data_IF_132632832522
#
_entry.id   IF_132632832522
#
_cell.length_a   1.000
_cell.length_b   1.000
_cell.length_c   1.000
_cell.angle_alpha   90.00
_cell.angle_beta   90.00
_cell.angle_gamma   90.00
#
_symmetry.space_group_name_H-M   'P 1'
#
loop_
_entity.id
_entity.type
_entity.pdbx_description
1 polymer ?
#
# COMPACT_ATOMS: atom_id res chain seq x y z
N UNK A 1 31.42 -20.13 -49.28
CA UNK A 1 32.15 -18.65 -48.38
C UNK A 1 30.97 -17.51 -47.63
N UNK A 2 30.30 -17.39 -48.94
CA UNK A 2 29.14 -16.38 -49.03
C UNK A 2 27.72 -16.79 -47.81
N UNK A 3 27.77 -18.12 -47.13
CA UNK A 3 26.40 -17.80 -46.77
C UNK A 3 26.44 -18.63 -45.83
N UNK A 4 27.66 -18.55 -44.99
CA UNK A 4 28.28 -18.41 -43.50
C UNK A 4 28.18 -17.10 -42.94
N UNK A 5 28.62 -16.41 -44.09
CA UNK A 5 28.65 -15.15 -43.22
C UNK A 5 27.15 -13.71 -42.99
N UNK A 6 26.01 -14.58 -43.93
CA UNK A 6 24.60 -14.27 -44.14
C UNK A 6 24.10 -14.41 -42.85
N UNK A 7 24.28 -16.06 -42.40
CA UNK A 7 23.90 -16.40 -41.28
C UNK A 7 24.15 -16.17 -39.80
N UNK A 8 25.22 -15.69 -40.00
CA UNK A 8 25.82 -14.59 -38.58
C UNK A 8 25.19 -13.39 -38.58
N UNK A 9 25.29 -13.05 -39.47
CA UNK A 9 24.87 -11.10 -39.63
C UNK A 9 23.19 -11.20 -39.05
N UNK A 10 22.19 -12.38 -39.46
CA UNK A 10 20.86 -12.47 -39.81
C UNK A 10 20.43 -13.16 -37.65
N UNK A 11 21.71 -13.79 -37.55
CA UNK A 11 21.95 -13.76 -35.49
C UNK A 11 22.25 -12.44 -35.12
N UNK A 12 23.12 -12.37 -35.12
CA UNK A 12 23.71 -11.11 -34.88
C UNK A 12 22.12 -10.05 -35.02
N UNK A 13 21.16 -9.79 -36.09
CA UNK A 13 20.17 -9.01 -36.11
C UNK A 13 19.53 -9.11 -35.08
N UNK A 14 18.83 -10.55 -35.30
CA UNK A 14 18.08 -11.47 -34.01
C UNK A 14 18.20 -11.39 -32.75
N UNK A 15 19.70 -12.02 -32.75
CA UNK A 15 19.98 -11.40 -31.28
C UNK A 15 20.20 -10.05 -30.45
N UNK A 16 20.21 -8.78 -31.47
CA UNK A 16 20.17 -7.84 -30.91
C UNK A 16 18.79 -7.02 -30.82
N UNK A 17 17.81 -7.38 -31.49
CA UNK A 17 16.56 -7.22 -31.53
C UNK A 17 15.79 -7.62 -30.27
N UNK A 18 16.54 -8.51 -29.89
CA UNK A 18 15.49 -9.40 -28.68
C UNK A 18 16.22 -8.48 -27.87
N UNK A 19 17.81 -8.32 -27.38
CA UNK A 19 17.58 -7.29 -26.47
C UNK A 19 17.12 -6.41 -26.12
N UNK A 20 17.05 -5.41 -27.24
CA UNK A 20 16.63 -4.23 -27.82
C UNK A 20 14.75 -4.35 -27.26
N UNK A 21 14.11 -5.31 -27.84
CA UNK A 21 12.82 -5.93 -27.18
C UNK A 21 12.64 -5.88 -25.55
N UNK A 22 13.52 -6.47 -25.20
CA UNK A 22 13.69 -6.47 -23.64
C UNK A 22 14.44 -5.44 -23.10
N UNK A 23 14.44 -4.81 -23.49
CA UNK A 23 15.11 -3.04 -22.62
C UNK A 23 14.07 -2.47 -23.11
N UNK A 24 13.03 -2.48 -24.03
CA UNK A 24 11.64 -1.60 -24.05
C UNK A 24 10.83 -2.36 -23.64
N UNK A 25 10.72 -3.22 -22.77
CA UNK A 25 10.00 -4.24 -22.12
C UNK A 25 10.14 -3.71 -20.92
N UNK A 26 11.55 -3.40 -20.71
CA UNK A 26 12.05 -2.85 -19.04
C UNK A 26 11.16 -0.72 -19.07
N UNK A 27 10.27 -0.78 -18.99
CA UNK A 27 9.29 0.66 -18.82
C UNK A 27 9.11 0.07 -17.48
N UNK A 28 10.07 0.05 -16.65
CA UNK A 28 9.65 -0.08 -15.19
C UNK A 28 8.30 0.94 -14.79
N UNK A 29 7.46 -0.11 -13.55
CA UNK A 29 6.44 0.62 -13.25
C UNK A 29 6.67 2.02 -12.86
N UNK A 30 6.35 3.74 -12.90
CA UNK A 30 7.01 4.51 -12.60
C UNK A 30 6.92 4.31 -10.82
N UNK A 31 7.84 4.79 -10.55
CA UNK A 31 7.99 4.66 -8.78
C UNK A 31 7.03 5.99 -8.34
N UNK A 32 6.35 5.00 -7.50
CA UNK A 32 4.93 6.34 -6.85
C UNK A 32 5.41 6.36 -5.00
N UNK A 33 4.37 7.49 -4.96
CA UNK A 33 4.98 8.07 -2.89
C UNK A 33 3.15 7.37 -3.24
N UNK A 34 3.11 6.56 -1.82
CA UNK A 34 1.69 6.36 -1.59
C UNK A 34 1.85 6.32 0.00
N UNK A 35 -0.19 6.95 0.47
CA UNK A 35 -0.47 6.87 1.60
C UNK A 35 -0.92 5.72 2.16
N UNK A 36 -1.42 5.02 3.02
CA UNK A 36 -2.04 3.75 3.50
C UNK A 36 -2.54 4.05 4.74
N UNK A 37 -4.02 4.60 4.82
CA UNK A 37 -4.46 4.66 6.20
C UNK A 37 -5.42 4.05 6.62
N UNK A 38 -5.08 3.21 7.80
CA UNK A 38 -5.21 2.26 8.43
C UNK A 38 -6.86 2.35 9.78
N UNK A 39 -7.72 1.94 9.15
CA UNK A 39 -9.28 1.73 9.95
C UNK A 39 -9.15 1.40 11.48
N UNK A 40 -9.85 1.74 12.45
CA UNK A 40 -10.57 1.23 13.31
C UNK A 40 -12.23 1.15 13.53
N UNK A 41 -12.25 0.17 14.11
CA UNK A 41 -13.79 0.02 14.60
C UNK A 41 -14.35 1.47 15.18
N UNK A 42 -13.53 1.69 16.24
CA UNK A 42 -13.65 3.17 16.92
C UNK A 42 -13.52 4.44 16.26
N UNK A 43 -15.06 4.94 16.01
CA UNK A 43 -15.38 5.85 15.08
C UNK A 43 -14.38 7.03 15.07
N UNK A 44 -13.63 7.69 16.49
CA UNK A 44 -13.17 8.51 16.85
C UNK A 44 -12.05 8.64 16.49
N UNK A 45 -11.44 7.58 17.06
CA UNK A 45 -9.78 6.71 16.30
C UNK A 45 -9.83 6.97 14.71
N UNK A 46 -10.90 6.31 14.08
CA UNK A 46 -10.80 6.55 12.35
C UNK A 46 -10.88 7.67 12.11
N UNK A 47 -11.60 8.90 12.58
CA UNK A 47 -12.05 10.34 12.51
C UNK A 47 -10.52 10.96 12.39
N UNK A 48 -9.76 10.77 13.36
CA UNK A 48 -8.20 11.28 14.16
C UNK A 48 -7.57 10.49 13.13
N UNK A 49 -7.43 9.49 12.41
CA UNK A 49 -6.34 8.69 11.89
C UNK A 49 -6.68 9.20 10.61
N UNK A 50 -7.98 9.69 9.38
CA UNK A 50 -8.50 10.54 8.16
C UNK A 50 -7.62 11.92 8.91
N UNK A 51 -7.69 12.46 9.98
CA UNK A 51 -7.21 14.01 9.67
C UNK A 51 -5.87 14.23 9.84
N UNK A 52 -5.41 13.08 10.69
CA UNK A 52 -3.44 12.61 10.27
C UNK A 52 -3.37 12.59 8.50
N UNK A 53 -4.49 12.14 7.85
CA UNK A 53 -3.77 11.59 6.24
C UNK A 53 -3.96 12.71 5.94
N UNK A 54 -5.33 13.44 6.34
CA UNK A 54 -5.25 15.03 5.61
C UNK A 54 -3.99 15.86 5.67
N UNK A 55 -3.52 16.13 7.28
CA UNK A 55 -2.39 17.15 7.21
C UNK A 55 -1.11 16.31 6.48
N UNK A 56 -0.87 15.09 6.36
CA UNK A 56 0.22 14.31 5.66
C UNK A 56 0.27 15.09 4.04
N UNK A 57 -1.10 15.07 3.73
CA UNK A 57 -1.92 14.65 1.89
C UNK A 57 -1.70 16.71 1.60
N UNK A 58 -1.99 17.69 2.82
CA UNK A 58 -1.33 19.32 2.75
C UNK A 58 0.29 19.42 2.71
N UNK A 59 1.22 18.28 3.18
CA UNK A 59 2.21 18.16 3.51
C UNK A 59 3.29 18.78 2.07
N UNK A 60 4.06 19.40 1.84
CA UNK A 60 5.21 19.13 0.65
C UNK A 60 5.47 17.65 0.23
N UNK A 61 5.21 16.82 0.49
CA UNK A 61 4.55 15.30 0.06
C UNK A 61 3.60 15.43 -1.42
N UNK A 62 4.45 14.98 -2.23
CA UNK A 62 3.42 14.70 -3.37
C UNK A 62 2.78 13.37 -3.41
N UNK A 63 1.18 12.54 -3.24
CA UNK A 63 1.14 11.50 -3.14
C UNK A 63 0.23 10.80 -4.69
N UNK A 64 1.03 10.19 -5.21
CA UNK A 64 0.20 9.49 -6.47
C UNK A 64 -1.08 9.01 -6.35
N UNK A 65 -1.54 8.59 -4.84
CA UNK A 65 -2.82 7.60 -4.41
C UNK A 65 -2.91 7.62 -3.24
N UNK A 66 -3.73 7.23 -2.38
CA UNK A 66 -4.33 7.03 -1.07
C UNK A 66 -4.85 5.30 -1.00
N UNK A 67 -4.46 4.61 -0.27
CA UNK A 67 -5.04 3.45 -0.20
C UNK A 67 -5.89 3.99 1.75
N UNK A 68 -6.94 3.43 1.54
CA UNK A 68 -8.05 3.38 2.80
C UNK A 68 -8.51 2.03 3.14
N UNK A 69 -7.90 1.28 4.31
CA UNK A 69 -8.12 -0.13 4.43
C UNK A 69 -8.64 -0.45 5.81
N UNK A 70 -9.44 -1.30 5.74
CA UNK A 70 -10.73 -1.14 6.96
C UNK A 70 -11.82 -1.84 6.52
N UNK A 71 -12.40 -3.26 7.66
CA UNK A 71 -13.33 -4.02 6.68
C UNK A 71 -14.86 -3.20 7.35
N UNK A 72 -15.75 -4.30 6.63
CA UNK A 72 -17.12 -3.70 7.26
C UNK A 72 -18.06 -4.79 8.43
N UNK A 73 -18.50 -3.94 9.08
CA UNK A 73 -19.48 -4.43 10.44
C UNK A 73 -19.18 -4.56 11.34
N UNK A 74 -17.58 -2.91 11.25
CA UNK A 74 -17.57 -2.47 12.74
C UNK A 74 -19.10 -2.21 13.37
N UNK A 75 -19.39 -2.46 14.71
CA UNK A 75 -20.77 -2.15 15.14
C UNK A 75 -21.93 -2.54 14.77
N UNK A 76 -22.07 -3.64 13.83
CA UNK A 76 -23.36 -4.09 13.56
C UNK A 76 -23.66 -3.05 11.87
N UNK A 77 -22.78 -2.19 11.45
CA UNK A 77 -23.08 -1.48 10.49
C UNK A 77 -22.87 -1.96 9.10
N UNK A 78 -23.31 -1.71 8.29
CA UNK A 78 -23.45 -2.69 6.59
C UNK A 78 -22.17 -1.53 6.01
N UNK A 79 -21.88 -0.25 6.36
CA UNK A 79 -20.94 0.14 6.23
C UNK A 79 -18.99 -0.04 6.54
N UNK A 80 -18.34 -0.05 5.48
CA UNK A 80 -16.97 -0.62 5.86
C UNK A 80 -16.02 0.64 6.30
N UNK A 81 -15.17 0.60 7.49
CA UNK A 81 -14.43 1.76 7.83
C UNK A 81 -13.72 2.07 6.54
N UNK A 82 -12.99 1.57 5.66
CA UNK A 82 -12.61 2.44 4.49
C UNK A 82 -13.50 3.48 3.36
N UNK A 83 -14.54 2.61 3.73
CA UNK A 83 -16.00 3.49 2.69
C UNK A 83 -16.42 4.81 3.32
N UNK A 84 -16.22 4.56 5.18
CA UNK A 84 -15.99 6.00 6.11
C UNK A 84 -15.00 6.64 6.14
N UNK A 85 -13.99 6.62 5.87
CA UNK A 85 -12.47 6.90 5.49
C UNK A 85 -12.50 7.39 4.29
N UNK A 86 -12.91 6.61 2.98
CA UNK A 86 -12.75 7.38 1.94
C UNK A 86 -14.01 8.64 1.44
N UNK A 87 -15.57 8.58 1.90
CA UNK A 87 -15.67 10.20 2.22
C UNK A 87 -15.30 10.48 2.86
N UNK A 88 -14.97 10.91 4.23
CA UNK A 88 -14.12 12.07 5.17
C UNK A 88 -13.03 12.43 4.06
N UNK A 89 -12.33 11.60 3.68
CA UNK A 89 -11.04 12.07 2.53
C UNK A 89 -11.34 13.09 1.56
N UNK A 90 -12.41 12.64 0.81
CA UNK A 90 -13.29 13.57 0.10
C UNK A 90 -13.81 14.68 0.44
N UNK A 91 -14.52 14.46 2.08
CA UNK A 91 -14.69 15.65 2.30
C UNK A 91 -13.69 16.81 2.57
N UNK A 92 -12.54 16.69 2.95
CA UNK A 92 -11.31 16.90 3.09
C UNK A 92 -10.72 17.05 1.97
N UNK A 93 -11.11 17.17 0.52
CA UNK A 93 -11.04 17.93 -0.61
C UNK A 93 -9.68 16.55 -1.74
N UNK A 94 -9.53 15.63 -1.13
CA UNK A 94 -9.03 14.19 -1.79
C UNK A 94 -9.58 13.98 -3.53
N UNK A 95 -8.84 14.16 -4.48
CA UNK A 95 -9.94 13.57 -5.29
C UNK A 95 -9.95 12.84 -5.31
N UNK A 96 -11.46 12.06 -5.82
CA UNK A 96 -11.78 10.27 -5.36
C UNK A 96 -11.11 9.76 -6.17
N UNK A 97 -10.61 9.97 -7.54
CA UNK A 97 -9.80 9.05 -8.42
C UNK A 97 -8.18 8.72 -7.79
N UNK A 98 -8.04 9.46 -6.33
CA UNK A 98 -6.80 9.29 -6.03
C UNK A 98 -7.32 7.99 -4.74
N UNK A 99 -8.67 7.53 -4.46
CA UNK A 99 -8.61 6.93 -2.98
C UNK A 99 -9.18 5.74 -3.70
N UNK A 100 -8.36 4.58 -2.95
CA UNK A 100 -8.53 2.89 -3.62
C UNK A 100 -9.09 2.76 -2.15
N UNK A 101 -10.01 2.17 -2.00
CA UNK A 101 -10.78 1.12 -0.69
C UNK A 101 -9.63 -0.18 -0.63
N UNK A 102 -9.82 -1.03 0.62
CA UNK A 102 -9.69 -2.25 0.97
C UNK A 102 -10.36 -2.37 2.19
N UNK A 103 -11.95 -3.41 1.47
CA UNK A 103 -12.75 -3.70 2.42
C UNK A 103 -12.98 -4.93 3.71
N UNK A 104 -12.00 -5.44 3.59
CA UNK A 104 -11.81 -7.05 3.76
C UNK A 104 -11.65 -7.09 5.29
N UNK A 105 -10.13 -6.10 5.78
CA UNK A 105 -9.61 -6.41 6.67
C UNK A 105 -10.18 -6.41 8.03
N UNK A 106 -9.92 -7.14 9.14
CA UNK A 106 -10.29 -7.16 10.36
C UNK A 106 -9.58 -6.93 11.22
N UNK A 107 -7.90 -6.65 10.74
CA UNK A 107 -6.99 -6.94 12.08
C UNK A 107 -5.96 -6.04 11.66
N UNK A 108 -4.46 -5.75 12.05
CA UNK A 108 -3.58 -5.66 11.90
C UNK A 108 -2.60 -6.10 10.87
N UNK A 109 -2.71 -7.70 10.70
CA UNK A 109 -2.48 -8.42 9.98
C UNK A 109 -2.98 -8.19 8.61
N UNK A 110 -3.89 -8.08 8.64
CA UNK A 110 -4.63 -8.02 7.14
C UNK A 110 -5.16 -6.83 6.55
N UNK A 111 -4.61 -6.08 7.22
CA UNK A 111 -4.65 -4.12 6.84
C UNK A 111 -2.87 -4.87 5.58
N UNK A 112 -2.32 -5.13 6.11
CA UNK A 112 -0.86 -5.53 5.19
C UNK A 112 -1.37 -6.53 4.38
N UNK A 113 -2.17 -7.39 4.21
CA UNK A 113 -2.20 -8.69 3.49
C UNK A 113 -3.12 -8.24 2.47
N UNK A 114 -4.20 -7.25 2.87
CA UNK A 114 -5.16 -7.10 1.88
C UNK A 114 -4.51 -5.52 1.22
N UNK A 115 -3.87 -4.70 1.75
CA UNK A 115 -3.32 -3.73 0.73
C UNK A 115 -2.35 -3.97 0.32
N UNK A 116 -1.29 -5.05 0.02
CA UNK A 116 0.03 -5.25 -0.01
C UNK A 116 -0.52 -6.35 -1.64
N UNK A 117 -1.79 -6.86 -1.17
CA UNK A 117 -2.49 -7.37 -2.94
C UNK A 117 -3.51 -6.83 -3.58
N UNK A 118 -4.13 -5.05 -3.49
CA UNK A 118 -4.71 -4.52 -4.39
C UNK A 118 -4.07 -4.63 -5.39
N UNK A 119 -5.11 -4.39 -6.58
CA UNK A 119 -4.77 -4.05 -8.40
C UNK A 119 -5.65 -3.17 -8.69
N UNK A 120 -5.22 -2.61 -9.67
CA UNK A 120 -6.36 -1.98 -10.95
C UNK A 120 -6.87 -2.68 -11.03
N UNK A 121 -8.23 -2.08 -11.86
CA UNK A 121 -8.75 -3.15 -12.79
C UNK A 121 -7.95 -3.74 -14.04
N UNK A 122 -7.26 -3.58 -14.37
CA UNK A 122 -5.69 -3.95 -15.40
C UNK A 122 -4.84 -4.94 -14.92
N UNK A 123 -5.41 -5.28 -13.60
CA UNK A 123 -4.34 -6.12 -12.88
C UNK A 123 -2.99 -5.72 -12.06
N UNK A 124 -2.66 -4.23 -12.25
CA UNK A 124 -1.25 -3.43 -11.83
C UNK A 124 -1.67 -3.60 -10.56
N UNK A 125 -0.40 -3.94 -9.78
CA UNK A 125 -0.18 -3.48 -8.39
C UNK A 125 -0.32 -1.85 -7.81
N UNK A 126 -1.17 -1.80 -7.19
CA UNK A 126 -1.61 -0.58 -6.40
C UNK A 126 -0.27 -0.39 -5.56
N UNK A 127 0.71 -1.59 -4.93
CA UNK A 127 1.63 -1.65 -4.42
C UNK A 127 2.83 -2.64 -5.03
N UNK A 128 4.51 -1.96 -5.51
CA UNK A 128 5.12 -2.09 -6.17
C UNK A 128 6.55 -2.19 -5.55
N UNK A 129 7.64 -3.12 -5.15
CA UNK A 129 8.63 -3.31 -5.39
C UNK A 129 9.36 -1.60 -5.43
N UNK A 130 9.91 -0.94 -5.14
CA UNK A 130 10.75 0.44 -4.76
C UNK A 130 9.98 1.46 -4.01
N UNK A 131 8.46 1.06 -4.72
CA UNK A 131 7.52 2.37 -4.20
C UNK A 131 8.04 2.84 -3.05
N UNK A 132 7.67 4.21 -2.63
CA UNK A 132 7.29 5.17 -1.21
C UNK A 132 5.93 4.82 -0.83
N UNK A 133 6.27 4.38 0.27
CA UNK A 133 4.66 3.81 1.08
C UNK A 133 4.74 4.57 2.67
N UNK A 134 3.76 5.86 3.24
CA UNK A 134 3.36 6.51 3.98
C UNK A 134 2.18 5.54 4.76
N UNK A 135 2.90 4.76 6.00
CA UNK A 135 1.66 4.50 6.73
C UNK A 135 1.18 4.72 8.07
N UNK A 136 0.03 5.19 7.99
CA UNK A 136 -0.75 6.27 8.75
C UNK A 136 -1.35 5.47 10.14
N UNK A 137 -1.11 6.05 11.06
CA UNK A 137 -2.42 5.40 12.29
C UNK A 137 -2.23 6.62 13.34
N UNK A 138 -2.64 6.69 14.65
CA UNK A 138 -3.00 7.59 15.44
C UNK A 138 -2.41 6.85 16.52
N UNK A 139 -2.07 5.68 16.38
CA UNK A 139 -1.43 4.65 17.52
C UNK A 139 -0.13 3.52 16.64
N UNK A 140 0.16 2.58 17.35
CA UNK A 140 1.70 1.80 16.78
C UNK A 140 1.05 0.87 16.13
N UNK A 141 -0.29 0.90 15.39
CA UNK A 141 -0.47 -0.01 14.19
C UNK A 141 0.49 0.44 13.09
N UNK A 142 0.46 1.36 12.83
CA UNK A 142 1.84 2.27 11.35
C UNK A 142 2.87 1.27 11.43
N UNK A 143 3.67 1.35 12.85
CA UNK A 143 5.34 0.74 12.71
C UNK A 143 4.81 -0.77 12.58
N UNK A 144 4.59 -1.88 12.97
CA UNK A 144 4.68 -3.13 12.14
C UNK A 144 4.23 -3.16 10.80
N UNK A 145 3.14 -2.52 10.34
CA UNK A 145 2.95 -2.43 9.05
C UNK A 145 3.84 -2.07 8.13
N UNK A 146 4.23 -0.87 8.20
CA UNK A 146 5.46 0.01 7.56
C UNK A 146 6.52 -1.30 7.37
N UNK A 147 7.25 -1.34 8.65
CA UNK A 147 7.94 -2.72 8.47
C UNK A 147 8.31 -4.01 7.81
N UNK A 148 7.08 -4.01 7.78
CA UNK A 148 6.36 -5.78 6.92
C UNK A 148 7.02 -4.94 5.91
N UNK A 149 6.24 -3.90 5.01
CA UNK A 149 6.56 -3.31 3.71
C UNK A 149 8.07 -3.40 3.50
N UNK A 150 8.39 -2.60 4.35
CA UNK A 150 10.23 -2.59 4.21
C UNK A 150 11.03 -4.40 3.90
N UNK A 151 10.19 -4.85 4.81
CA UNK A 151 11.37 -6.82 5.14
C UNK A 151 11.03 -7.01 4.10
N UNK A 152 9.56 -7.12 3.49
CA UNK A 152 9.21 -8.50 2.44
C UNK A 152 8.63 -7.84 1.43
N UNK A 153 8.41 -6.88 0.64
CA UNK A 153 7.69 -6.12 -0.42
C UNK A 153 9.02 -5.22 -0.80
N UNK A 154 9.85 -5.30 -0.06
CA UNK A 154 11.20 -4.13 -1.18
C UNK A 154 10.39 -2.55 -0.93
N UNK A 155 9.81 -2.35 -0.41
CA UNK A 155 8.75 -0.78 -0.55
C UNK A 155 9.71 0.32 0.80
N UNK A 156 10.17 1.24 0.45
CA UNK A 156 10.47 2.07 1.07
C UNK A 156 9.44 2.84 1.95
N UNK A 157 9.06 1.98 2.91
CA UNK A 157 7.54 2.32 4.03
C UNK A 157 8.37 2.93 5.29
N UNK A 158 7.57 4.07 5.34
CA UNK A 158 7.54 5.31 6.82
C UNK A 158 6.43 5.39 6.94
N UNK A 159 6.42 5.41 8.98
CA UNK A 159 4.96 5.20 9.67
C UNK A 159 5.26 6.70 9.96
N UNK A 160 3.83 7.21 9.77
CA UNK A 160 3.51 8.57 10.39
C UNK A 160 1.93 8.44 11.43
N UNK A 161 2.66 9.09 12.83
CA UNK A 161 2.10 8.64 14.32
C UNK A 161 2.01 10.25 14.77
N UNK A 162 0.85 10.84 15.16
CA UNK A 162 0.37 11.77 16.11
C UNK A 162 -0.20 11.55 17.02
N UNK A 163 -0.18 11.57 18.41
CA UNK A 163 -1.21 11.08 19.51
C UNK A 163 -0.50 10.65 20.40
N UNK A 164 -1.30 10.38 21.75
CA UNK A 164 -0.66 9.85 22.87
C UNK A 164 -1.70 9.07 23.38
N UNK A 165 -1.45 7.85 23.44
CA UNK A 165 -2.29 6.83 24.12
C UNK A 165 -1.80 5.88 24.73
N UNK A 166 -2.09 5.76 26.46
CA UNK A 166 -2.02 4.30 26.85
C UNK A 166 -2.84 2.94 26.25
N UNK A 167 -1.91 1.92 26.09
CA UNK A 167 -2.03 0.79 25.50
C UNK A 167 -3.63 0.56 25.96
N UNK A 168 -4.84 -0.28 25.94
CA UNK A 168 -6.10 -0.48 26.38
C UNK A 168 -5.58 -1.79 27.72
N UNK A 169 -6.44 -2.19 28.43
CA UNK A 169 -6.08 -3.27 29.41
C UNK A 169 -6.49 -4.50 28.94
N UNK A 170 -7.01 -4.26 27.68
CA UNK A 170 -7.14 -5.93 26.89
C UNK A 170 -5.96 -5.95 25.53
N UNK A 171 -5.29 -4.68 25.51
CA UNK A 171 -4.54 -4.91 24.31
C UNK A 171 -2.91 -5.78 24.43
N UNK A 172 -3.60 -6.92 23.96
CA UNK A 172 -2.25 -7.37 23.69
C UNK A 172 -1.00 -6.79 23.04
N UNK A 173 -0.34 -6.35 23.79
CA UNK A 173 0.65 -5.39 23.17
C UNK A 173 1.88 -6.20 22.32
N UNK A 174 1.41 -7.59 21.67
CA UNK A 174 1.94 -8.03 21.30
C UNK A 174 1.94 -7.74 19.66
N UNK A 175 2.83 -6.43 19.56
CA UNK A 175 3.01 -6.32 18.16
C UNK A 175 4.05 -7.22 17.49
N UNK A 176 5.18 -7.79 17.99
CA UNK A 176 5.82 -9.19 17.48
C UNK A 176 4.88 -9.98 16.42
N UNK A 177 3.65 -10.61 16.75
CA UNK A 177 2.88 -11.28 16.19
C UNK A 177 3.01 -11.13 14.56
N UNK A 178 2.93 -10.00 13.96
CA UNK A 178 2.98 -9.14 12.31
C UNK A 178 4.30 -9.90 12.09
N UNK A 179 5.37 -10.46 12.68
CA UNK A 179 6.99 -10.33 12.87
C UNK A 179 6.85 -12.23 12.51
N UNK A 180 6.00 -12.95 13.08
CA UNK A 180 6.73 -14.07 13.28
C UNK A 180 6.31 -14.85 12.04
N UNK A 181 7.18 -16.16 12.08
CA UNK A 181 7.52 -16.57 10.58
C UNK A 181 6.42 -18.02 10.49
N UNK A 182 5.02 -17.71 10.02
CA UNK A 182 3.86 -18.65 9.54
C UNK A 182 3.43 -17.81 8.18
N UNK A 183 2.07 -18.62 8.05
CA UNK A 183 1.40 -18.26 6.78
C UNK A 183 0.31 -16.69 7.43
N UNK A 184 0.98 -15.80 7.30
CA UNK A 184 0.54 -14.12 7.95
C UNK A 184 -0.84 -14.01 7.15
N UNK A 185 -1.03 -14.16 5.38
CA UNK A 185 -1.80 -13.76 4.91
C UNK A 185 -2.85 -15.00 4.29
N UNK A 186 -4.35 -14.93 4.72
CA UNK A 186 -5.04 -15.75 4.52
C UNK A 186 -5.86 -16.37 3.25
#
# INVERSE_FOLDING_TARGET
>A
MRFSSAIKLLAFLFLTSLCIQSAAQDKGNPHKTIMLILGSANKKTLEERVKLGLELYDSPVSFDYIIVSGGCGAHGSAICEASEMAALLKEGGVPPAKIYKEERSKSTVQNYCYSRALKKEDGTRLINPDDTLYVVSNHWHAIPVAARFTTYDSVHAFYYIKGGILPSETDKVDYTGIYNKGNLCP
#
